data_IF_661556191224
#
_entry.id   IF_661556191224
#
_cell.length_a   1.000
_cell.length_b   1.000
_cell.length_c   1.000
_cell.angle_alpha   90.00
_cell.angle_beta   90.00
_cell.angle_gamma   90.00
#
_symmetry.space_group_name_H-M   'P 1'
#
loop_
_entity.id
_entity.type
_entity.pdbx_description
1 polymer ?
#
# COMPACT_ATOMS: atom_id res chain seq x y z
N UNK A 1 -12.42 8.76 8.92
CA UNK A 1 -11.31 10.07 8.30
C UNK A 1 -10.58 10.79 9.31
N UNK A 2 -9.13 10.15 9.09
CA UNK A 2 -8.15 10.69 10.14
C UNK A 2 -7.48 12.06 9.74
N UNK A 3 -7.08 12.52 10.73
CA UNK A 3 -5.67 13.52 10.01
C UNK A 3 -4.67 13.42 9.55
N UNK A 4 -3.99 13.64 8.62
CA UNK A 4 -2.23 13.32 8.17
C UNK A 4 -1.46 12.84 9.05
N UNK A 5 -1.39 13.93 9.95
CA UNK A 5 -0.55 13.62 11.02
C UNK A 5 -0.63 12.30 12.28
N UNK A 6 -1.74 11.91 12.41
CA UNK A 6 -2.54 10.86 13.37
C UNK A 6 -2.06 9.70 12.48
N UNK A 7 -2.10 9.87 11.11
CA UNK A 7 -1.69 8.62 10.54
C UNK A 7 -0.24 8.61 10.60
N UNK A 8 0.75 9.47 10.46
CA UNK A 8 2.16 9.42 10.63
C UNK A 8 2.39 8.79 11.75
N UNK A 9 1.79 8.97 12.88
CA UNK A 9 2.29 8.87 13.95
C UNK A 9 1.62 7.58 14.12
N UNK A 10 0.62 6.81 13.69
CA UNK A 10 0.61 5.26 13.61
C UNK A 10 1.41 5.28 12.86
N UNK A 11 2.09 5.12 11.99
CA UNK A 11 3.00 4.33 11.10
C UNK A 11 4.09 4.52 12.20
N UNK A 12 4.56 5.62 12.19
CA UNK A 12 6.03 5.48 12.98
C UNK A 12 5.83 4.53 14.23
N UNK A 13 4.68 5.08 14.90
CA UNK A 13 4.28 3.68 16.24
C UNK A 13 4.19 2.32 16.03
N UNK A 14 3.83 2.41 14.95
CA UNK A 14 4.50 0.61 14.16
C UNK A 14 5.53 0.05 13.50
N UNK A 15 6.45 1.28 13.24
CA UNK A 15 7.45 0.87 12.34
C UNK A 15 7.22 0.53 10.80
N UNK A 16 6.85 1.30 10.70
CA UNK A 16 5.64 0.70 9.25
C UNK A 16 5.66 1.99 8.52
N UNK A 17 5.40 1.98 6.87
CA UNK A 17 4.86 3.29 6.17
C UNK A 17 3.67 3.72 5.95
N UNK A 18 3.13 4.92 5.78
CA UNK A 18 2.34 5.36 5.33
C UNK A 18 2.36 5.68 3.79
N UNK A 19 1.39 4.91 2.87
CA UNK A 19 1.39 4.25 1.71
C UNK A 19 -0.05 4.99 1.40
N UNK A 20 -0.58 5.82 0.29
CA UNK A 20 -1.40 5.96 -0.49
C UNK A 20 -1.71 5.26 -1.86
N UNK A 21 -2.14 4.50 -1.72
CA UNK A 21 -3.40 3.63 -2.42
C UNK A 21 -4.03 3.52 -3.46
N UNK A 22 -4.73 5.01 -2.82
CA UNK A 22 -6.18 5.56 -3.76
C UNK A 22 -5.85 7.33 -4.10
N UNK A 23 -5.09 7.65 -4.74
CA UNK A 23 -5.21 8.96 -4.80
C UNK A 23 -6.84 9.95 -5.12
N UNK A 24 -7.16 9.08 -6.00
CA UNK A 24 -8.44 9.41 -7.23
C UNK A 24 -9.43 9.36 -6.97
N UNK A 25 -9.52 9.38 -5.00
CA UNK A 25 -10.82 9.27 -4.42
C UNK A 25 -10.81 10.06 -3.12
N UNK A 26 -12.23 11.06 -3.24
CA UNK A 26 -11.53 12.17 -1.95
C UNK A 26 -12.78 11.75 -0.59
N UNK A 27 -12.44 11.01 0.21
CA UNK A 27 -10.85 11.36 1.06
C UNK A 27 -9.72 10.42 0.38
N UNK A 28 -8.70 10.72 0.02
CA UNK A 28 -7.56 9.96 -0.56
C UNK A 28 -7.51 8.74 0.60
N UNK A 29 -7.37 7.14 0.28
CA UNK A 29 -7.19 6.22 0.93
C UNK A 29 -5.53 6.15 1.20
N UNK A 30 -5.13 5.78 2.59
CA UNK A 30 -3.86 6.10 2.90
C UNK A 30 -3.99 4.01 3.50
N UNK A 31 -2.64 3.42 3.68
CA UNK A 31 -2.64 1.94 4.17
C UNK A 31 -1.59 1.92 5.07
N UNK A 32 -1.21 1.88 6.19
CA UNK A 32 -0.21 1.35 6.90
C UNK A 32 0.64 0.11 6.72
N UNK A 33 1.69 0.06 5.94
CA UNK A 33 2.28 -1.23 5.01
C UNK A 33 3.98 -0.83 5.16
N UNK A 34 4.50 -2.02 5.15
CA UNK A 34 5.90 -2.14 4.24
C UNK A 34 5.92 -2.21 2.85
N UNK A 35 6.10 -0.43 2.34
CA UNK A 35 6.28 -0.47 1.02
C UNK A 35 7.33 -1.16 0.18
N UNK A 36 8.17 -1.76 0.71
CA UNK A 36 9.21 -2.24 0.01
C UNK A 36 8.43 -4.01 -0.23
N UNK A 37 8.08 -4.90 0.97
CA UNK A 37 7.61 -5.83 0.94
C UNK A 37 6.18 -5.78 0.23
N UNK A 38 5.38 -4.93 0.14
CA UNK A 38 4.02 -4.79 -0.67
C UNK A 38 4.90 -4.88 -2.33
N UNK A 39 5.78 -3.87 -2.94
CA UNK A 39 6.27 -4.07 -3.85
C UNK A 39 6.91 -5.30 -4.79
N UNK A 40 7.56 -6.10 -3.46
CA UNK A 40 7.74 -7.36 -3.93
C UNK A 40 6.70 -8.14 -4.33
N UNK A 41 5.41 -8.17 -3.06
CA UNK A 41 4.57 -9.16 -3.59
C UNK A 41 3.69 -8.73 -4.58
N UNK A 42 3.35 -7.38 -5.23
CA UNK A 42 3.23 -6.82 -6.43
C UNK A 42 3.49 -7.39 -7.55
N UNK A 43 4.98 -7.51 -7.60
CA UNK A 43 5.68 -7.82 -8.39
C UNK A 43 5.09 -9.45 -8.71
N UNK A 44 5.60 -10.01 -7.81
CA UNK A 44 5.26 -11.83 -7.73
C UNK A 44 3.81 -11.77 -8.47
N UNK A 45 2.52 -11.69 -7.46
CA UNK A 45 1.26 -11.41 -7.89
C UNK A 45 1.47 -11.03 -9.54
N UNK A 46 1.89 -9.86 -10.31
CA UNK A 46 1.89 -9.60 -11.55
C UNK A 46 2.42 -10.71 -12.35
N UNK A 47 3.67 -11.22 -12.10
CA UNK A 47 4.18 -12.69 -12.80
C UNK A 47 3.66 -13.34 -12.64
N UNK A 48 2.80 -13.86 -11.61
CA UNK A 48 2.10 -15.05 -11.45
C UNK A 48 0.90 -14.77 -12.59
N UNK A 49 -0.08 -13.85 -12.66
CA UNK A 49 -1.13 -13.46 -13.19
C UNK A 49 -0.97 -13.38 -15.05
N UNK A 50 0.34 -13.23 -15.15
CA UNK A 50 0.71 -13.01 -16.28
C UNK A 50 0.98 -14.65 -16.70
N UNK A 51 1.51 -15.19 -16.11
CA UNK A 51 1.57 -16.62 -16.21
C UNK A 51 0.29 -17.87 -16.53
N UNK A 52 -1.18 -17.27 -15.68
CA UNK A 52 -1.97 -17.49 -15.77
C UNK A 52 -3.12 -17.58 -16.64
N UNK A 53 -2.73 -15.90 -17.27
CA UNK A 53 -3.30 -15.16 -18.68
C UNK A 53 -3.07 -16.07 -19.83
N UNK A 54 -1.82 -17.03 -20.01
CA UNK A 54 -1.85 -18.10 -21.03
C UNK A 54 -1.74 -19.13 -20.98
N UNK A 55 -3.85 -19.61 -20.84
CA UNK A 55 -3.59 -20.80 -20.87
C UNK A 55 -5.17 -20.56 -21.32
#
# INVERSE_FOLDING_TARGET
>A
VVTIKDALNKAEETGLDLVEISPNVDPPVCKILDFGKYRYEQQKQKKLNKKKQHV
#
